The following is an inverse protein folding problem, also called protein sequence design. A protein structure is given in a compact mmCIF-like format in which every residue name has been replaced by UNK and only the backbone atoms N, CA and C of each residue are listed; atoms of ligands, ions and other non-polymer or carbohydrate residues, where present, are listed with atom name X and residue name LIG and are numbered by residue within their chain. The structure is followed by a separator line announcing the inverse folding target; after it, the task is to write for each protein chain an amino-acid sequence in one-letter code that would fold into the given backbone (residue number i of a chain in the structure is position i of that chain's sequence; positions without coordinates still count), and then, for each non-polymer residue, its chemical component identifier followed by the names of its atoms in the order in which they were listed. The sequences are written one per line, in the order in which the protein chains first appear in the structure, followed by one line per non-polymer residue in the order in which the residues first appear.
data_IF_153595982752
#
_entry.id   IF_153595982752
#
_cell.length_a   1.000
_cell.length_b   1.000
_cell.length_c   1.000
_cell.angle_alpha   90.00
_cell.angle_beta   90.00
_cell.angle_gamma   90.00
#
_symmetry.space_group_name_H-M   'P 1'
#
loop_
_entity.id
_entity.type
_entity.pdbx_description
1 polymer ?
#
# COMPACT_ATOMS: atom_id res chain seq x y z
N UNK A 1 5.18 5.30 -4.50
CA UNK A 1 4.53 4.08 -4.47
C UNK A 1 6.25 3.67 -4.28
N UNK A 2 7.24 3.67 -4.97
CA UNK A 2 8.17 2.89 -5.10
C UNK A 2 9.27 3.04 -3.55
N UNK A 3 8.94 3.95 -2.73
CA UNK A 3 9.21 4.14 -1.55
C UNK A 3 8.61 3.02 -0.66
N UNK A 4 7.41 3.34 -0.57
CA UNK A 4 6.01 2.11 0.08
C UNK A 4 6.61 0.70 -0.17
N UNK A 5 6.90 0.66 -1.57
CA UNK A 5 6.88 -0.69 -1.77
C UNK A 5 7.94 -1.00 -1.41
N UNK A 6 9.21 -0.45 -1.47
CA UNK A 6 10.25 -0.47 -0.57
C UNK A 6 10.45 -1.03 0.96
N UNK A 7 9.62 -0.20 1.41
CA UNK A 7 9.26 -0.25 2.96
C UNK A 7 8.79 -1.34 3.27
N UNK A 8 7.66 -1.83 3.13
CA UNK A 8 6.86 -3.07 2.90
C UNK A 8 7.58 -4.40 2.03
N UNK A 9 8.82 -4.30 1.64
CA UNK A 9 9.42 -5.42 0.83
C UNK A 9 10.45 -5.48 2.24
N UNK A 10 10.88 -4.67 2.45
CA UNK A 10 12.03 -4.78 3.73
C UNK A 10 11.24 -5.53 5.10
N UNK A 11 9.97 -4.51 5.55
CA UNK A 11 9.42 -5.32 6.76
C UNK A 11 8.94 -6.62 6.50
N UNK A 12 8.75 -6.88 5.49
CA UNK A 12 8.32 -8.69 5.22
C UNK A 12 9.19 -9.53 5.06
N UNK A 13 10.71 -9.11 4.85
CA UNK A 13 12.45 -10.03 4.98
C UNK A 13 12.75 -9.77 6.42
N UNK A 14 12.34 -9.20 7.29
CA UNK A 14 12.92 -9.19 8.64
C UNK A 14 12.86 -10.44 8.97
N UNK A 15 14.11 -10.82 9.98
CA UNK A 15 13.94 -12.23 10.73
C UNK A 15 13.48 -12.16 12.23
N UNK A 16 12.74 -13.08 11.99
CA UNK A 16 11.55 -12.76 13.62
C UNK A 16 12.43 -13.97 14.65
N UNK A 17 13.06 -14.67 14.42
CA UNK A 17 13.92 -15.84 15.27
C UNK A 17 15.34 -15.22 15.78
N UNK A 18 15.95 -15.88 16.95
CA UNK A 18 17.35 -15.17 16.94
C UNK A 18 18.17 -16.51 15.78
N UNK A 19 18.49 -17.50 15.24
CA UNK A 19 18.59 -17.92 14.96
C UNK A 19 18.50 -17.73 12.97
N UNK A 20 17.42 -17.32 12.52
CA UNK A 20 16.99 -16.34 11.35
C UNK A 20 18.50 -14.94 11.22
N UNK A 21 17.89 -14.62 12.09
CA UNK A 21 19.10 -12.94 12.71
C UNK A 21 20.10 -13.19 12.50
N UNK A 22 20.98 -13.99 13.94
CA UNK A 22 21.97 -14.57 13.81
C UNK A 22 22.92 -14.91 12.59
N UNK A 23 22.15 -15.59 12.21
CA UNK A 23 23.20 -16.62 10.23
C UNK A 23 22.88 -15.69 9.18
N UNK A 24 21.74 -14.81 9.63
CA UNK A 24 21.66 -13.62 8.48
C UNK A 24 23.18 -12.31 8.50
N UNK A 25 23.65 -12.12 9.93
CA UNK A 25 24.60 -11.75 10.51
C UNK A 25 25.94 -12.32 10.19
N UNK A 26 25.85 -13.77 10.10
CA UNK A 26 27.42 -14.69 9.68
C UNK A 26 27.85 -14.57 11.08
N UNK A 27 27.10 -15.26 12.31
CA UNK A 27 27.30 -14.97 13.72
C UNK A 27 26.82 -16.46 14.08
N UNK A 28 27.83 -17.37 14.50
CA UNK A 28 27.23 -18.23 15.16
C UNK A 28 26.86 -18.23 16.52
N UNK A 29 25.61 -19.05 17.19
CA UNK A 29 25.10 -18.77 18.59
C UNK A 29 25.65 -19.73 19.12
N UNK A 30 26.92 -19.24 19.72
CA UNK A 30 27.52 -20.46 20.54
C UNK A 30 27.12 -20.03 21.70
N UNK A 31 27.24 -21.13 22.54
CA UNK A 31 26.61 -20.77 24.39
C UNK A 31 27.65 -20.36 24.70
N UNK A 32 27.03 -19.24 25.57
CA UNK A 32 28.02 -18.32 26.47
C UNK A 32 28.53 -17.38 26.31
N UNK A 33 28.65 -17.11 24.55
CA UNK A 33 29.09 -15.97 23.91
C UNK A 33 28.43 -14.89 24.02
N UNK A 34 26.90 -14.80 23.51
CA UNK A 34 26.33 -14.13 24.12
C UNK A 34 25.47 -13.85 25.38
N UNK A 35 25.72 -12.77 25.96
CA UNK A 35 25.18 -12.71 27.68
C UNK A 35 23.80 -12.95 27.22
N UNK A 36 22.95 -13.39 28.79
CA UNK A 36 21.74 -13.42 28.72
C UNK A 36 20.56 -11.98 28.63
N UNK A 37 21.69 -11.48 29.16
CA UNK A 37 21.21 -9.83 29.07
C UNK A 37 21.13 -9.34 27.92
N UNK A 38 22.17 -9.22 26.83
CA UNK A 38 22.37 -8.98 25.64
C UNK A 38 21.57 -9.98 24.90
N UNK A 39 21.07 -11.50 24.58
CA UNK A 39 20.27 -12.09 24.20
C UNK A 39 18.68 -11.65 24.75
N UNK A 40 18.11 -11.38 26.01
CA UNK A 40 17.23 -10.85 25.97
C UNK A 40 16.76 -9.83 25.50
N UNK A 41 17.52 -8.71 25.30
CA UNK A 41 17.51 -7.51 24.50
C UNK A 41 17.31 -8.09 23.28
N UNK A 42 17.68 -8.91 22.46
CA UNK A 42 18.03 -9.54 21.14
C UNK A 42 16.05 -10.04 20.74
N UNK A 43 16.42 -10.84 22.01
CA UNK A 43 14.67 -11.30 21.51
C UNK A 43 13.82 -10.26 22.01
N UNK A 44 13.64 -9.50 22.57
CA UNK A 44 12.85 -8.05 22.54
C UNK A 44 12.66 -7.20 20.73
N UNK A 45 13.43 -7.13 20.67
CA UNK A 45 14.27 -6.69 18.94
C UNK A 45 13.50 -7.74 18.02
N UNK A 46 13.52 -8.93 18.38
CA UNK A 46 12.91 -9.75 17.18
C UNK A 46 11.25 -10.28 17.35
N UNK A 47 11.13 -9.57 18.34
CA UNK A 47 9.61 -9.45 18.80
C UNK A 47 8.86 -8.38 17.89
N UNK A 48 9.55 -7.30 18.32
CA UNK A 48 9.30 -6.17 17.03
C UNK A 48 9.06 -6.17 15.28
N UNK A 49 10.32 -6.84 15.30
CA UNK A 49 10.51 -7.46 13.77
C UNK A 49 9.09 -8.38 13.33
N UNK A 50 8.81 -9.07 14.29
CA UNK A 50 7.79 -9.98 14.47
C UNK A 50 6.07 -9.48 13.78
N UNK A 51 6.00 -8.03 14.49
CA UNK A 51 4.97 -7.49 14.24
C UNK A 51 4.93 -6.47 13.09
N UNK A 52 6.11 -6.02 12.73
CA UNK A 52 6.58 -4.93 11.52
C UNK A 52 6.50 -6.05 10.80
N UNK A 53 6.79 -7.46 10.38
CA UNK A 53 6.50 -8.11 9.47
C UNK A 53 5.26 -8.45 9.17
N UNK A 54 4.47 -8.64 10.20
CA UNK A 54 2.83 -8.76 9.80
C UNK A 54 1.88 -7.78 9.55
N UNK A 55 2.59 -6.39 9.65
CA UNK A 55 1.97 -5.71 9.43
C UNK A 55 1.94 -5.14 8.74
N UNK A 56 3.25 -4.80 7.85
CA UNK A 56 3.60 -4.93 6.36
C UNK A 56 3.09 -6.11 5.81
N UNK A 57 2.78 -7.47 5.94
CA UNK A 57 2.01 -8.00 5.08
C UNK A 57 0.74 -7.99 5.04
N UNK A 58 0.12 -7.74 6.36
CA UNK A 58 -1.63 -7.39 6.35
C UNK A 58 -1.73 -6.10 5.35
N UNK A 59 -0.91 -4.85 5.80
CA UNK A 59 -1.29 -3.80 4.79
C UNK A 59 -0.96 -4.16 3.41
N UNK A 60 -0.05 -5.01 2.71
CA UNK A 60 0.22 -5.66 1.42
C UNK A 60 -1.43 -6.12 1.09
N UNK A 61 -1.44 -6.81 2.21
CA UNK A 61 -2.94 -8.24 1.21
C UNK A 61 -4.36 -7.70 1.36
N UNK A 62 -4.43 -6.72 2.46
CA UNK A 62 -5.33 -6.62 2.21
C UNK A 62 -5.55 -4.40 1.82
N UNK A 63 -4.89 -3.55 2.71
CA UNK A 63 -4.93 -2.42 2.62
C UNK A 63 -5.06 -1.87 0.94
N UNK A 64 -3.55 -2.43 0.24
CA UNK A 64 -3.21 -2.33 -1.03
C UNK A 64 -4.09 -3.13 -1.92
N UNK A 65 -4.34 -4.27 -1.86
CA UNK A 65 -5.66 -4.83 -2.54
C UNK A 65 -6.64 -4.02 -2.41
N UNK A 66 -7.62 -3.26 -1.72
CA UNK A 66 -8.44 -2.57 -1.43
C UNK A 66 -8.85 -1.10 -2.47
N UNK A 67 -7.25 -0.62 -2.37
CA UNK A 67 -6.65 0.72 -3.01
C UNK A 67 -7.06 0.40 -4.59
N UNK A 68 -6.36 -1.01 -5.01
CA UNK A 68 -5.82 -0.94 -6.70
C UNK A 68 -7.66 -1.37 -6.82
N UNK A 69 -8.60 -1.94 -6.04
CA UNK A 69 -9.74 -2.74 -6.26
C UNK A 69 -10.44 -1.20 -6.74
N UNK A 70 -10.39 -0.30 -6.11
CA UNK A 70 -11.17 1.06 -5.94
C UNK A 70 -10.85 1.55 -7.23
N UNK A 71 -9.78 1.80 -6.93
CA UNK A 71 -9.69 2.03 -8.74
C UNK A 71 -9.94 1.39 -9.79
N UNK A 72 -10.04 -0.15 -9.99
CA UNK A 72 -10.53 -0.49 -10.86
C UNK A 72 -11.93 -0.53 -11.09
N UNK A 73 -12.86 -0.22 -9.70
CA UNK A 73 -14.33 0.20 -9.97
C UNK A 73 -14.37 1.14 -10.46
N UNK A 74 -13.74 2.44 -9.79
CA UNK A 74 -13.62 3.60 -10.37
C UNK A 74 -13.85 4.11 -12.13
N UNK A 75 -12.73 3.48 -12.40
CA UNK A 75 -12.46 3.13 -13.36
C UNK A 75 -13.79 2.18 -14.25
N UNK A 76 -14.58 1.48 -13.91
CA UNK A 76 -15.75 0.85 -14.28
C UNK A 76 -17.24 1.75 -14.35
N UNK A 77 -16.95 2.18 -13.04
CA UNK A 77 -18.37 3.29 -12.79
C UNK A 77 -17.85 4.10 -14.38
N UNK A 78 -16.92 4.59 -14.60
CA UNK A 78 -16.28 5.43 -14.98
C UNK A 78 -17.13 5.24 -16.95
N UNK A 79 -16.89 4.10 -17.18
CA UNK A 79 -17.23 3.24 -18.61
C UNK A 79 -18.62 3.10 -18.52
N UNK A 80 -19.32 2.85 -17.49
CA UNK A 80 -20.60 2.32 -17.45
C UNK A 80 -21.65 3.63 -17.34
N UNK A 81 -21.23 4.53 -16.73
CA UNK A 81 -21.86 5.83 -16.84
C UNK A 81 -21.26 6.62 -17.57
N UNK A 82 -20.33 6.89 -18.43
CA UNK A 82 -20.32 7.58 -19.72
C UNK A 82 -19.86 6.95 -20.90
N UNK A 83 -20.02 5.87 -21.10
CA UNK A 83 -20.13 4.69 -22.09
C UNK A 83 -20.78 4.90 -22.98
N UNK A 84 -20.89 3.58 -24.29
CA UNK A 84 -21.45 3.54 -25.32
C UNK A 84 -23.28 3.72 -25.11
N UNK A 85 -23.77 4.34 -26.14
CA UNK A 85 -25.70 4.71 -25.56
C UNK A 85 -26.38 3.10 -25.53
N UNK A 86 -25.84 2.04 -25.60
CA UNK A 86 -26.43 1.24 -25.08
C UNK A 86 -26.08 0.60 -23.74
N UNK A 87 -25.06 0.90 -23.07
CA UNK A 87 -24.50 0.83 -21.88
C UNK A 87 -24.60 1.52 -20.54
N UNK A 88 -24.81 3.14 -21.12
CA UNK A 88 -24.59 4.23 -20.06
C UNK A 88 -25.43 4.35 -19.39
N UNK A 89 -25.58 4.71 -18.08
CA UNK A 89 -26.08 5.10 -17.52
C UNK A 89 -26.95 6.55 -17.70
N UNK A 90 -25.72 6.94 -18.24
CA UNK A 90 -26.58 8.78 -18.48
C UNK A 90 -27.02 8.92 -19.69
N UNK A 91 -26.72 8.28 -20.61
CA UNK A 91 -27.42 7.66 -22.31
C UNK A 91 -28.66 7.30 -22.42
N UNK A 92 -28.82 5.78 -20.97
CA UNK A 92 -30.03 5.54 -20.75
C UNK A 92 -31.07 6.29 -20.07
N UNK A 93 -30.79 7.40 -18.84
CA UNK A 93 -31.56 8.32 -17.99
C UNK A 93 -32.24 8.92 -19.41
N UNK A 94 -31.10 9.90 -19.94
CA UNK A 94 -31.14 11.01 -20.87
C UNK A 94 -32.29 10.71 -22.24
N UNK A 95 -32.36 9.51 -22.41
CA UNK A 95 -33.07 8.52 -23.80
C UNK A 95 -34.96 7.91 -22.97
N UNK A 96 -34.79 7.58 -21.52
CA UNK A 96 -35.60 7.45 -21.33
C UNK A 96 -36.79 8.75 -20.59
N UNK A 97 -35.77 9.78 -20.68
CA UNK A 97 -36.02 11.40 -20.37
C UNK A 97 -37.10 11.75 -21.58
N UNK A 98 -36.08 11.69 -22.77
CA UNK A 98 -37.00 12.24 -23.94
C UNK A 98 -38.05 11.16 -24.13
N UNK A 99 -37.90 9.80 -24.00
CA UNK A 99 -39.01 9.02 -24.83
C UNK A 99 -40.04 9.54 -23.81
N UNK A 100 -40.31 9.54 -22.25
CA UNK A 100 -41.06 10.41 -21.69
C UNK A 100 -41.96 11.56 -22.19
N UNK A 101 -40.97 12.61 -22.21
CA UNK A 101 -41.42 13.82 -22.79
C UNK A 101 -42.18 13.88 -24.08
N UNK A 102 -41.98 12.94 -25.09
CA UNK A 102 -42.31 12.69 -26.30
C UNK A 102 -43.69 11.99 -25.92
N UNK A 103 -43.98 11.00 -25.45
CA UNK A 103 -44.95 10.15 -25.19
C UNK A 103 -46.03 11.57 -24.18
N UNK A 104 -45.79 12.35 -23.35
CA UNK A 104 -46.50 12.90 -22.64
C UNK A 104 -46.75 14.49 -23.57
N UNK A 105 -46.22 14.47 -24.78
CA UNK A 105 -46.75 15.67 -25.63
C UNK A 105 -47.82 15.01 -26.65
N UNK A 106 -48.08 13.73 -26.50
CA UNK A 106 -49.18 13.53 -27.51
C UNK A 106 -50.46 14.01 -27.68
N UNK A 107 -51.35 13.89 -28.27
CA UNK A 107 -52.85 14.30 -27.69
C UNK A 107 -53.04 13.25 -27.18
N UNK A 108 -53.11 12.22 -26.92
CA UNK A 108 -53.27 10.93 -25.95
C UNK A 108 -52.45 10.38 -25.66
N UNK A 109 -51.73 10.67 -24.56
CA UNK A 109 -50.51 9.60 -24.15
C UNK A 109 -51.06 8.53 -23.49
N UNK A 110 -50.01 7.90 -23.50
CA UNK A 110 -50.38 6.35 -22.80
C UNK A 110 -49.62 6.24 -21.43
N UNK A 111 -50.33 6.21 -20.78
CA UNK A 111 -50.74 6.53 -19.30
C UNK A 111 -49.50 5.14 -18.48
N UNK A 112 -49.43 4.31 -18.98
CA UNK A 112 -49.19 2.67 -18.93
C UNK A 112 -47.62 3.37 -19.30
N UNK A 113 -47.28 3.47 -20.57
CA UNK A 113 -45.90 3.46 -21.02
C UNK A 113 -45.48 5.30 -20.25
N UNK A 114 -46.11 5.99 -19.81
CA UNK A 114 -45.30 7.02 -19.04
C UNK A 114 -44.98 6.99 -17.63
N UNK A 115 -45.92 5.32 -16.86
CA UNK A 115 -45.25 4.66 -15.23
C UNK A 115 -44.51 3.64 -15.76
N UNK A 116 -44.17 2.89 -16.81
CA UNK A 116 -42.86 2.28 -17.30
C UNK A 116 -41.87 3.07 -17.51
N UNK A 117 -41.77 4.10 -18.57
CA UNK A 117 -40.58 5.20 -18.71
C UNK A 117 -40.30 5.61 -16.63
N UNK A 118 -41.20 6.32 -16.41
CA UNK A 118 -40.52 6.80 -15.02
C UNK A 118 -40.31 5.60 -13.83
N UNK A 119 -41.09 4.69 -13.69
CA UNK A 119 -39.79 4.00 -13.36
C UNK A 119 -38.62 3.28 -13.59
N UNK A 120 -38.39 2.91 -14.93
CA UNK A 120 -36.84 3.24 -16.01
C UNK A 120 -35.95 4.18 -15.61
N UNK A 121 -36.06 5.02 -15.54
CA UNK A 121 -35.48 6.40 -14.84
C UNK A 121 -35.16 6.41 -13.41
N UNK A 122 -36.25 6.19 -12.51
CA UNK A 122 -35.72 5.79 -11.27
C UNK A 122 -34.66 4.78 -11.13
N UNK A 123 -34.96 3.79 -11.35
CA UNK A 123 -34.13 2.49 -11.08
C UNK A 123 -33.01 2.68 -12.31
N UNK A 124 -32.68 3.54 -12.65
CA UNK A 124 -31.37 3.83 -13.37
C UNK A 124 -30.82 4.91 -12.89
N UNK A 125 -31.26 5.74 -12.05
CA UNK A 125 -30.96 6.86 -11.29
C UNK A 125 -30.13 5.99 -9.56
N UNK A 126 -31.10 5.01 -8.85
CA UNK A 126 -30.72 4.09 -7.88
C UNK A 126 -29.80 3.31 -8.08
N UNK A 127 -29.67 2.68 -9.29
CA UNK A 127 -28.05 1.70 -9.45
C UNK A 127 -27.30 3.00 -9.71
N UNK A 128 -27.42 3.95 -10.53
CA UNK A 128 -25.69 4.80 -10.05
C UNK A 128 -25.41 4.85 -8.72
N UNK A 129 -26.77 5.35 -7.94
CA UNK A 129 -26.35 6.23 -6.52
C UNK A 129 -25.92 5.41 -5.58
N UNK A 130 -26.30 3.66 -5.84
CA UNK A 130 -25.70 2.63 -5.43
C UNK A 130 -24.53 2.01 -5.95
N UNK A 131 -24.00 2.50 -6.87
CA UNK A 131 -22.52 2.08 -7.36
C UNK A 131 -21.94 3.56 -6.56
N UNK A 132 -22.20 4.84 -6.80
CA UNK A 132 -21.77 6.25 -6.06
C UNK A 132 -21.27 5.60 -4.51
N UNK A 133 -22.07 4.99 -3.46
CA UNK A 133 -22.54 4.28 -2.19
C UNK A 133 -21.35 3.41 -2.05
N UNK A 134 -21.27 2.37 -3.08
CA UNK A 134 -19.67 1.51 -2.93
C UNK A 134 -18.57 1.80 -3.22
N UNK A 135 -18.45 2.84 -3.57
CA UNK A 135 -17.19 3.76 -3.84
C UNK A 135 -16.26 4.29 -2.95
N UNK A 136 -17.75 4.89 -2.59
CA UNK A 136 -17.44 6.06 -1.35
C UNK A 136 -17.05 5.03 -0.12
N UNK A 137 -17.87 3.84 -0.15
CA UNK A 137 -17.94 3.22 1.36
C UNK A 137 -16.24 2.23 0.80
N UNK A 138 -16.22 2.12 -0.08
CA UNK A 138 -14.36 1.51 -0.14
C UNK A 138 -13.33 2.71 -0.04
N UNK A 139 -13.67 4.03 -0.59
CA UNK A 139 -12.51 4.59 -0.53
C UNK A 139 -12.39 4.97 1.20
N UNK A 140 -13.47 4.92 1.85
CA UNK A 140 -13.24 5.11 3.49
C UNK A 140 -12.63 3.84 3.73
N UNK A 141 -12.88 2.82 3.67
CA UNK A 141 -12.04 1.64 4.51
C UNK A 141 -10.77 1.81 3.64
N UNK A 142 -9.99 2.17 2.97
CA UNK A 142 -8.68 2.58 2.33
C UNK A 142 -8.26 3.53 2.59
N UNK A 143 -8.86 5.00 3.15
CA UNK A 143 -8.60 5.45 4.50
C UNK A 143 -7.86 5.38 5.48
N UNK A 144 -9.12 4.75 6.21
CA UNK A 144 -8.69 4.02 7.83
C UNK A 144 -7.90 3.29 7.70
N UNK A 145 -7.60 1.67 6.38
CA UNK A 145 -6.03 1.09 6.35
C UNK A 145 -5.20 2.10 6.17
N UNK A 146 -4.61 3.51 5.75
CA UNK A 146 -3.92 3.74 5.39
C UNK A 146 -3.32 4.46 6.71
N UNK A 147 -4.49 5.17 7.64
CA UNK A 147 -4.19 6.11 8.54
C UNK A 147 -3.98 4.67 9.76
N UNK A 148 -4.32 3.36 9.98
CA UNK A 148 -4.58 2.52 11.16
C UNK A 148 -2.82 2.13 10.81
N UNK A 149 -2.50 1.97 9.00
CA UNK A 149 -1.00 1.52 8.93
C UNK A 149 -0.06 2.67 9.31
N UNK A 150 -0.25 3.82 9.16
CA UNK A 150 0.73 4.77 9.60
C UNK A 150 1.19 5.12 11.06
N UNK A 151 -0.18 4.88 11.93
CA UNK A 151 -0.33 5.18 13.57
C UNK A 151 0.91 3.76 14.27
N UNK A 152 0.65 2.56 13.36
CA UNK A 152 1.54 1.47 13.27
C UNK A 152 3.01 1.12 13.15
N UNK A 153 3.09 2.34 11.87
CA UNK A 153 4.51 2.12 11.85
C UNK A 153 4.98 3.17 12.48
N UNK A 154 4.82 4.76 13.34
CA UNK A 154 4.94 5.44 14.19
C UNK A 154 5.64 4.95 14.98
N UNK A 155 4.43 3.86 15.82
CA UNK A 155 4.78 3.09 17.15
C UNK A 155 5.83 2.21 16.79
N UNK A 156 6.45 1.22 15.74
CA UNK A 156 7.35 0.85 15.09
C UNK A 156 8.69 1.39 15.05
N UNK A 157 8.55 2.43 14.70
CA UNK A 157 9.92 3.24 14.36
C UNK A 157 10.22 3.53 16.40
N UNK A 158 9.48 3.67 17.18
CA UNK A 158 9.84 4.14 18.33
C UNK A 158 10.05 2.60 18.99
N UNK A 159 9.66 1.79 18.99
CA UNK A 159 10.21 0.63 19.54
C UNK A 159 11.68 -0.11 19.37
N UNK A 160 11.59 0.06 17.61
CA UNK A 160 12.91 -0.06 17.08
C UNK A 160 13.77 0.99 17.61
N UNK A 161 13.89 2.11 17.72
CA UNK A 161 14.56 3.06 18.30
C UNK A 161 14.78 2.47 20.21
N UNK A 162 14.33 2.54 20.77
CA UNK A 162 14.21 1.63 21.87
C UNK A 162 15.02 0.87 22.13
N UNK A 163 14.72 -0.21 20.97
CA UNK A 163 15.54 -1.62 21.35
C UNK A 163 17.00 -1.72 20.80
N UNK A 164 16.93 -0.49 19.77
CA UNK A 164 18.91 0.14 19.75
C UNK A 164 19.45 0.89 20.52
N UNK A 165 18.53 1.75 21.58
CA UNK A 165 19.37 1.98 22.04
C UNK A 165 19.24 0.85 23.68
N UNK A 166 18.65 -0.08 24.01
CA UNK A 166 18.54 -0.61 25.03
C UNK A 166 19.65 -1.58 24.37
N UNK A 167 20.10 -2.26 23.04
CA UNK A 167 21.09 -3.00 22.90
C UNK A 167 22.44 -2.43 22.67
N UNK A 168 22.97 -1.31 22.37
CA UNK A 168 24.09 -0.56 22.80
C UNK A 168 24.55 -0.24 23.91
N UNK A 169 23.33 0.55 24.91
CA UNK A 169 23.62 -0.33 26.32
C UNK A 169 24.17 -1.02 26.85
N UNK A 170 23.78 -2.64 26.45
CA UNK A 170 24.15 -3.85 27.07
C UNK A 170 25.37 -4.02 26.24
N UNK A 171 25.92 -3.62 25.00
CA UNK A 171 27.01 -4.04 24.21
C UNK A 171 28.12 -2.92 24.85
N UNK A 172 27.70 -1.36 25.29
CA UNK A 172 28.96 -0.87 25.86
C UNK A 172 29.60 -1.35 27.34
N UNK A 173 28.36 -1.91 28.01
CA UNK A 173 28.82 -2.39 29.54
C UNK A 173 29.35 -4.01 29.12
N UNK A 174 29.50 -4.36 28.60
CA UNK A 174 30.32 -5.84 27.86
C UNK A 174 31.19 -5.53 27.44
N UNK A 175 31.96 -3.86 26.55
CA UNK A 175 32.90 -3.61 26.72
C UNK A 175 33.40 -3.32 25.16
N UNK A 176 31.99 -3.32 24.39
CA UNK A 176 32.18 -3.57 22.89
C UNK A 176 32.58 -1.58 22.46
N UNK A 177 33.41 -1.59 21.84
CA UNK A 177 33.43 -0.26 21.01
C UNK A 177 32.65 0.09 20.02
N UNK A 178 31.52 0.67 20.66
CA UNK A 178 29.98 0.67 19.43
C UNK A 178 30.22 2.14 18.65
N UNK A 179 31.04 2.93 19.46
CA UNK A 179 30.97 4.30 18.80
C UNK A 179 32.08 4.41 17.15
N UNK A 180 33.22 3.49 17.55
CA UNK A 180 33.26 3.01 16.08
C UNK A 180 32.78 2.49 14.81
N UNK A 181 32.43 1.10 16.01
CA UNK A 181 31.00 0.28 14.42
C UNK A 181 30.03 1.06 14.31
N UNK A 182 29.29 1.80 14.83
CA UNK A 182 28.60 2.80 14.21
C UNK A 182 28.85 4.02 12.87
N UNK A 183 30.42 4.71 13.51
CA UNK A 183 31.03 5.53 12.24
C UNK A 183 31.19 4.53 11.42
N UNK A 184 31.35 3.21 11.24
CA UNK A 184 32.18 2.10 10.55
C UNK A 184 30.39 1.86 9.41
N UNK A 185 29.54 1.58 10.32
CA UNK A 185 28.16 0.99 9.54
C UNK A 185 27.78 2.71 8.53
N UNK A 186 28.14 4.00 9.71
CA UNK A 186 27.16 5.05 8.92
C UNK A 186 27.89 5.11 7.51
N UNK A 187 29.63 5.16 7.37
CA UNK A 187 30.14 5.00 6.58
C UNK A 187 30.11 4.38 5.36
N UNK A 188 29.85 3.14 5.82
CA UNK A 188 28.87 2.08 4.71
C UNK A 188 28.02 2.60 4.33
N UNK A 189 27.11 2.61 5.31
CA UNK A 189 25.27 3.60 3.96
C UNK A 189 25.63 4.87 3.39
N UNK A 190 26.52 5.50 3.28
CA UNK A 190 26.74 6.38 2.58
C UNK A 190 27.35 5.60 1.59
N UNK A 191 28.35 5.03 1.26
CA UNK A 191 29.08 4.20 -0.06
C UNK A 191 27.59 3.34 -0.62
N UNK A 192 27.13 3.30 0.36
CA UNK A 192 26.02 1.97 -0.44
C UNK A 192 25.11 3.27 -1.17
N UNK A 193 24.80 4.27 -0.53
CA UNK A 193 23.56 5.28 -1.27
C UNK A 193 24.55 5.86 -2.66
N UNK A 194 25.84 6.22 -2.23
CA UNK A 194 26.50 7.01 -3.67
C UNK A 194 26.90 5.65 -4.81
N UNK A 195 26.77 4.36 -4.36
CA UNK A 195 26.31 3.23 -4.78
C UNK A 195 25.31 3.06 -5.76
N UNK A 196 24.44 3.41 -4.90
CA UNK A 196 22.84 3.16 -5.60
C UNK A 196 22.41 4.29 -6.50
N UNK A 197 22.95 5.63 -6.28
CA UNK A 197 22.91 6.40 -6.58
C UNK A 197 23.74 6.68 -8.40
N UNK A 198 24.67 5.84 -8.43
CA UNK A 198 25.46 5.47 -9.41
C UNK A 198 24.38 4.66 -10.62
N UNK A 199 24.15 3.56 -9.67
CA UNK A 199 22.92 2.62 -10.54
C UNK A 199 22.30 2.86 -11.29
N UNK A 200 20.98 3.97 -10.31
CA UNK A 200 19.94 4.69 -10.39
C UNK A 200 20.44 5.61 -11.66
N UNK A 201 21.12 6.23 -11.74
CA UNK A 201 21.86 6.93 -12.43
C UNK A 201 22.23 6.49 -13.95
N UNK A 202 22.89 4.99 -13.88
CA UNK A 202 23.27 4.67 -14.95
C UNK A 202 21.80 4.07 -15.36
N UNK A 203 20.69 3.71 -14.76
CA UNK A 203 19.55 3.01 -15.07
C UNK A 203 18.81 4.18 -16.05
N UNK A 204 18.93 5.45 -15.49
CA UNK A 204 18.41 7.08 -16.26
C UNK A 204 19.26 6.93 -17.53
N UNK A 205 20.26 7.02 -17.95
CA UNK A 205 21.60 6.89 -19.07
C UNK A 205 20.64 5.76 -20.09
N UNK A 206 20.13 4.53 -18.87
CA UNK A 206 20.33 3.03 -20.35
C UNK A 206 18.60 3.29 -20.41
N UNK A 207 17.90 4.19 -19.99
CA UNK A 207 16.68 4.44 -20.43
C UNK A 207 16.43 5.58 -21.92
N UNK A 208 17.53 6.79 -20.71
CA UNK A 208 17.68 8.09 -21.94
C UNK A 208 18.69 7.51 -23.38
N UNK A 209 19.03 6.57 -23.44
CA UNK A 209 19.71 5.75 -24.73
C UNK A 209 19.40 5.74 -26.20
N UNK A 210 19.61 6.81 -26.94
CA UNK A 210 18.55 7.09 -28.12
C UNK A 210 18.25 5.61 -28.60
N UNK A 211 16.90 5.54 -28.93
CA UNK A 211 16.58 3.95 -29.39
C UNK A 211 16.70 3.59 -30.71
N UNK A 212 17.45 4.39 -31.08
CA UNK A 212 18.03 4.36 -32.83
C UNK A 212 18.91 3.74 -33.12
N UNK A 213 19.63 3.23 -32.12
CA UNK A 213 21.02 2.10 -32.63
C UNK A 213 20.44 1.15 -32.94
N UNK A 214 19.74 0.11 -33.15
CA UNK A 214 19.86 -1.01 -33.49
C UNK A 214 19.14 -1.07 -35.13
N UNK A 215 20.10 -1.60 -36.07
CA UNK A 215 19.63 -1.44 -37.80
C UNK A 215 19.09 -2.71 -37.62
#
# INVERSE_FOLDING_TARGET
MKALNRFLGTGRKLQTTREEYLRWLGIEDTAGEISADLGTELERLLGTYGSIKKDCVEFKDKTWTRIVNIAGDIKSYAAMSGGKESTSYYVLMLNFIGQYHEENKKSNPDSAKLAELKESIQFTVDAELKKLAELQAGAQEALVGLGNFESVCEKHGTEVETHATSLEVQLKKEGNDIETMKKNIETCKDEIKDLQGQIDGKNQVLTDAPKYMWW
#
